data_IF_612631690874
#
_entry.id   IF_612631690874
#
_cell.length_a   1.000
_cell.length_b   1.000
_cell.length_c   1.000
_cell.angle_alpha   90.00
_cell.angle_beta   90.00
_cell.angle_gamma   90.00
#
_symmetry.space_group_name_H-M   'P 1'
#
loop_
_entity.id
_entity.type
_entity.pdbx_description
1 polymer ?
#
# COMPACT_ATOMS: atom_id res chain seq x y z
N UNK A 1 -11.02 -41.64 18.57
CA UNK A 1 -11.38 -42.00 16.79
C UNK A 1 -12.83 -41.85 16.38
N UNK A 2 -13.10 -41.29 15.40
CA UNK A 2 -13.73 -41.74 13.94
C UNK A 2 -12.71 -41.23 13.45
N UNK A 3 -12.74 -42.30 12.45
CA UNK A 3 -12.09 -41.89 10.76
C UNK A 3 -13.33 -41.87 9.77
N UNK A 4 -13.20 -40.67 9.34
CA UNK A 4 -14.29 -39.97 8.17
C UNK A 4 -13.25 -40.02 7.01
N UNK A 5 -12.29 -40.91 6.52
CA UNK A 5 -11.68 -40.88 5.66
C UNK A 5 -12.07 -42.04 4.68
N UNK A 6 -13.05 -41.53 3.55
CA UNK A 6 -12.94 -42.95 2.36
C UNK A 6 -12.11 -43.37 2.17
N UNK A 7 -11.46 -44.90 2.22
CA UNK A 7 -10.51 -45.34 1.91
C UNK A 7 -10.63 -46.18 0.77
N UNK A 8 -11.34 -45.91 -0.23
CA UNK A 8 -11.65 -46.03 -1.31
C UNK A 8 -10.84 -45.59 -2.91
N UNK A 9 -10.46 -44.37 -2.64
CA UNK A 9 -10.26 -44.03 -3.99
C UNK A 9 -8.88 -43.71 -3.79
N UNK A 10 -8.33 -44.70 -4.64
CA UNK A 10 -6.86 -44.43 -5.04
C UNK A 10 -6.84 -42.97 -6.37
N UNK A 11 -7.23 -41.73 -6.00
CA UNK A 11 -7.49 -41.31 -6.69
C UNK A 11 -6.57 -39.72 -6.29
N UNK A 12 -5.79 -39.02 -7.08
CA UNK A 12 -4.68 -38.03 -7.30
C UNK A 12 -5.92 -37.06 -7.82
N UNK A 13 -7.07 -36.94 -7.48
CA UNK A 13 -8.07 -35.76 -7.30
C UNK A 13 -7.69 -34.38 -6.66
N UNK A 14 -7.93 -33.20 -7.34
CA UNK A 14 -8.43 -32.18 -6.86
C UNK A 14 -9.02 -32.05 -5.38
N UNK A 15 -9.02 -31.41 -4.24
CA UNK A 15 -10.47 -31.14 -3.41
C UNK A 15 -10.97 -30.63 -4.27
N UNK A 16 -12.08 -30.74 -4.09
CA UNK A 16 -13.04 -29.45 -4.13
C UNK A 16 -13.12 -28.65 -3.41
N UNK A 17 -12.85 -27.34 -4.16
CA UNK A 17 -12.86 -25.90 -3.20
C UNK A 17 -13.88 -25.85 -2.16
N UNK A 18 -15.28 -26.07 -2.29
CA UNK A 18 -16.55 -25.97 -1.43
C UNK A 18 -17.18 -27.08 -1.93
N UNK A 19 -18.68 -27.25 -0.58
CA UNK A 19 -19.54 -28.11 -0.61
C UNK A 19 -20.14 -27.42 -2.71
N UNK A 20 -20.03 -26.60 -2.99
CA UNK A 20 -20.88 -25.98 -4.00
C UNK A 20 -19.80 -25.70 -4.91
N UNK A 21 -18.44 -26.44 -5.06
CA UNK A 21 -17.26 -26.54 -5.89
C UNK A 21 -17.12 -24.86 -6.01
N UNK A 22 -16.94 -24.11 -5.66
CA UNK A 22 -16.62 -22.48 -5.32
C UNK A 22 -15.75 -22.03 -4.14
N UNK A 23 -14.75 -21.46 -4.97
CA UNK A 23 -13.87 -20.89 -3.74
C UNK A 23 -14.47 -19.78 -3.07
N UNK A 24 -14.69 -19.65 -1.08
CA UNK A 24 -15.52 -18.40 -1.17
C UNK A 24 -14.41 -17.15 -1.25
N UNK A 25 -15.41 -15.97 -1.55
CA UNK A 25 -14.89 -14.53 -1.49
C UNK A 25 -13.73 -14.60 0.12
N UNK A 26 -13.18 -13.91 -0.23
CA UNK A 26 -12.24 -13.13 1.22
C UNK A 26 -12.94 -11.60 1.30
N UNK A 27 -13.09 -11.97 2.91
CA UNK A 27 -14.03 -10.92 3.09
C UNK A 27 -13.24 -9.28 3.57
N UNK A 28 -11.94 -9.59 4.10
CA UNK A 28 -11.01 -8.45 3.72
C UNK A 28 -10.69 -7.94 2.59
N UNK A 29 -10.53 -8.53 1.50
CA UNK A 29 -10.98 -8.30 -0.14
C UNK A 29 -11.67 -7.72 -0.55
N UNK A 30 -12.78 -8.04 -0.60
CA UNK A 30 -14.01 -7.76 -0.53
C UNK A 30 -14.37 -6.31 -0.09
N UNK A 31 -13.80 -6.03 1.57
CA UNK A 31 -14.46 -5.25 1.96
C UNK A 31 -13.07 -3.82 1.50
N UNK A 32 -12.06 -4.17 1.00
CA UNK A 32 -11.50 -3.37 0.15
C UNK A 32 -11.31 -2.97 -0.93
N UNK A 33 -11.86 -3.73 -2.19
CA UNK A 33 -12.53 -3.53 -3.32
C UNK A 33 -14.20 -3.07 -3.54
N UNK A 34 -15.00 -3.01 -2.73
CA UNK A 34 -15.83 -2.01 -1.92
C UNK A 34 -15.81 -0.53 -1.10
N UNK A 35 -14.83 -0.51 -0.91
CA UNK A 35 -14.05 0.98 0.11
C UNK A 35 -13.29 1.78 -1.73
N UNK A 36 -12.61 1.04 -1.85
CA UNK A 36 -12.17 1.83 -3.06
C UNK A 36 -12.61 2.04 -4.19
N UNK A 37 -13.83 0.83 -4.88
CA UNK A 37 -14.94 1.56 -5.94
C UNK A 37 -15.57 2.56 -5.25
N UNK A 38 -16.25 2.50 -3.74
CA UNK A 38 -16.84 3.65 -3.60
C UNK A 38 -16.04 5.05 -3.33
N UNK A 39 -14.74 5.14 -3.27
CA UNK A 39 -13.78 6.37 -3.27
C UNK A 39 -13.70 7.02 -4.45
N UNK A 40 -13.66 5.64 -5.34
CA UNK A 40 -13.12 6.65 -7.19
C UNK A 40 -14.33 6.64 -7.39
N UNK A 41 -15.17 5.61 -7.43
CA UNK A 41 -16.19 5.62 -8.63
C UNK A 41 -16.89 7.63 -9.65
N UNK A 42 -16.58 8.54 -8.47
CA UNK A 42 -16.74 9.77 -9.21
C UNK A 42 -15.24 10.60 -9.15
N UNK A 43 -14.40 10.16 -9.68
CA UNK A 43 -12.86 10.36 -9.66
C UNK A 43 -12.29 10.44 -11.21
N UNK A 44 -11.54 11.02 -11.58
CA UNK A 44 -11.12 10.83 -12.93
C UNK A 44 -10.05 9.71 -12.53
N UNK A 45 -9.94 8.48 -13.26
CA UNK A 45 -9.45 7.70 -13.03
C UNK A 45 -7.68 8.00 -13.86
N UNK A 46 -7.90 8.73 -14.69
CA UNK A 46 -6.30 9.02 -14.93
C UNK A 46 -5.57 9.69 -13.88
N UNK A 47 -5.92 10.37 -13.04
CA UNK A 47 -5.63 11.07 -11.63
C UNK A 47 -5.35 10.68 -10.27
N UNK A 48 -6.00 9.27 -10.61
CA UNK A 48 -6.03 8.16 -9.23
C UNK A 48 -4.88 7.89 -8.97
N UNK A 49 -4.21 8.08 -7.55
CA UNK A 49 -3.24 7.00 -7.55
C UNK A 49 -3.63 6.05 -6.23
N UNK A 50 -3.53 4.99 -5.73
CA UNK A 50 -4.28 3.79 -5.20
C UNK A 50 -2.79 3.23 -4.35
N UNK A 51 -2.48 3.32 -3.39
CA UNK A 51 -0.98 3.06 -2.59
C UNK A 51 -1.06 2.32 -1.92
N UNK A 52 -0.68 1.38 -1.71
CA UNK A 52 -0.54 0.29 -0.01
C UNK A 52 1.23 0.90 0.31
N UNK A 53 0.82 0.98 1.67
CA UNK A 53 2.41 1.26 2.68
C UNK A 53 2.27 0.25 3.89
N UNK A 54 3.25 -0.18 4.04
CA UNK A 54 4.10 -0.98 5.16
C UNK A 54 4.07 0.24 6.08
N UNK A 55 3.75 0.01 7.63
CA UNK A 55 3.94 0.62 8.67
C UNK A 55 3.54 0.30 9.89
N UNK A 56 2.81 1.06 10.92
CA UNK A 56 2.64 0.49 12.46
C UNK A 56 1.72 1.62 12.54
N UNK A 57 0.39 1.09 13.30
CA UNK A 57 -0.52 1.33 13.58
C UNK A 57 -0.25 2.38 15.18
N UNK A 58 -0.46 3.21 15.23
CA UNK A 58 0.16 3.40 16.93
C UNK A 58 -1.28 4.18 17.48
N UNK A 59 -1.52 3.66 18.99
CA UNK A 59 -2.78 3.96 19.47
C UNK A 59 -1.87 5.31 20.21
N UNK A 60 -2.58 6.42 20.12
CA UNK A 60 -2.36 7.74 20.63
C UNK A 60 -2.32 7.83 21.69
N UNK A 61 -3.08 7.41 22.83
CA UNK A 61 -3.70 7.31 24.04
C UNK A 61 -2.04 6.22 24.83
N UNK A 62 -1.81 5.07 24.11
CA UNK A 62 -0.73 4.11 24.89
C UNK A 62 0.58 4.72 24.09
N UNK A 63 0.88 5.86 22.94
CA UNK A 63 1.99 5.61 22.18
C UNK A 63 2.48 4.27 22.11
N UNK A 64 1.92 3.24 21.98
CA UNK A 64 2.55 2.18 21.86
C UNK A 64 1.77 0.95 20.05
N UNK A 65 2.65 0.39 19.32
CA UNK A 65 1.52 -0.23 18.92
C UNK A 65 -0.08 -0.95 19.05
N UNK A 66 -1.00 -0.69 18.14
CA UNK A 66 -2.13 -1.01 17.97
C UNK A 66 -2.31 -2.30 18.79
N UNK A 67 -3.13 -2.79 19.96
CA UNK A 67 -3.12 -4.26 20.11
C UNK A 67 -4.45 -5.13 20.42
N UNK A 68 -5.17 -5.72 20.93
CA UNK A 68 -6.30 -6.18 21.30
C UNK A 68 -7.48 -5.68 20.44
N UNK A 69 -7.44 -5.50 19.24
CA UNK A 69 -8.42 -5.72 18.10
C UNK A 69 -8.86 -6.62 17.96
N UNK A 70 -8.41 -7.56 16.98
CA UNK A 70 -8.37 -8.96 16.76
C UNK A 70 -7.40 -9.64 16.80
N UNK A 71 -7.41 -10.87 16.58
CA UNK A 71 -6.10 -12.36 16.74
C UNK A 71 -5.64 -12.59 15.01
N UNK A 72 -6.23 -11.58 13.69
CA UNK A 72 -6.32 -12.00 12.57
C UNK A 72 -6.22 -10.78 12.18
N UNK A 73 -5.69 -10.52 11.10
CA UNK A 73 -5.70 -9.30 10.00
C UNK A 73 -6.94 -8.81 9.89
N UNK A 74 -7.21 -7.22 10.06
CA UNK A 74 -8.29 -6.74 10.14
C UNK A 74 -8.82 -5.01 9.89
N UNK A 75 -9.55 -5.21 8.93
CA UNK A 75 -9.96 -3.60 8.38
C UNK A 75 -10.25 -2.83 9.81
N UNK A 76 -9.41 -1.82 9.57
CA UNK A 76 -9.83 -0.92 10.78
C UNK A 76 -11.03 0.21 10.46
N UNK A 77 -12.53 0.12 10.82
CA UNK A 77 -13.57 1.22 10.92
C UNK A 77 -12.95 2.36 11.08
N UNK A 78 -12.91 3.36 10.38
CA UNK A 78 -13.32 5.22 10.22
C UNK A 78 -13.29 5.50 11.49
N UNK A 79 -14.57 4.83 12.18
CA UNK A 79 -14.79 5.69 13.67
C UNK A 79 -14.59 4.96 14.80
N UNK A 80 -13.47 4.33 14.42
CA UNK A 80 -12.50 3.53 15.67
C UNK A 80 -12.94 4.27 17.24
N UNK A 81 -13.01 3.63 18.08
CA UNK A 81 -12.93 4.77 19.42
C UNK A 81 -12.15 4.87 20.41
N UNK A 82 -10.83 4.23 19.27
CA UNK A 82 -9.23 4.89 20.09
C UNK A 82 -8.80 5.55 19.18
N UNK A 83 -8.11 6.54 19.05
CA UNK A 83 -7.29 7.49 18.29
C UNK A 83 -5.88 6.81 17.96
N UNK A 84 -5.89 6.86 16.85
CA UNK A 84 -4.81 6.13 15.76
C UNK A 84 -4.02 7.20 15.02
N UNK A 85 -2.74 6.97 14.80
CA UNK A 85 -1.80 7.53 14.10
C UNK A 85 -1.37 6.40 12.87
N UNK A 86 -1.05 6.35 11.84
CA UNK A 86 -0.10 5.45 11.02
C UNK A 86 1.32 6.35 10.66
N UNK A 87 2.08 5.34 11.35
CA UNK A 87 3.50 5.67 11.13
C UNK A 87 4.21 4.69 10.10
N UNK A 88 4.57 5.44 8.30
CA UNK A 88 5.04 4.88 7.33
C UNK A 88 6.65 4.80 7.76
N UNK A 89 6.92 4.09 8.69
CA UNK A 89 8.04 3.66 9.24
C UNK A 89 8.92 2.17 8.88
N UNK A 90 10.04 1.95 8.46
CA UNK A 90 10.05 0.70 8.69
C UNK A 90 12.15 0.16 9.04
N UNK A 91 12.06 -0.62 10.25
CA UNK A 91 13.45 -0.42 10.51
C UNK A 91 14.63 -0.62 9.35
N UNK A 92 15.79 0.11 9.22
CA UNK A 92 16.67 -0.24 8.46
C UNK A 92 16.87 -1.62 7.86
N UNK A 93 17.27 -2.30 9.04
CA UNK A 93 17.27 -4.14 8.71
C UNK A 93 16.18 -4.80 7.51
N UNK A 94 15.09 -4.48 8.22
CA UNK A 94 14.11 -5.03 7.37
C UNK A 94 14.16 -4.32 5.90
N UNK A 95 14.07 -3.07 5.45
CA UNK A 95 13.87 -2.45 4.73
C UNK A 95 15.49 -3.19 3.85
N UNK A 96 16.29 -3.23 4.23
CA UNK A 96 17.89 -4.10 3.30
C UNK A 96 17.36 -5.48 3.06
N UNK A 97 16.76 -6.37 4.26
CA UNK A 97 16.16 -7.31 4.10
C UNK A 97 15.26 -7.59 2.89
N UNK A 98 13.72 -6.81 2.81
CA UNK A 98 12.66 -6.98 1.66
C UNK A 98 13.78 -6.23 0.44
N UNK A 99 14.57 -5.41 -0.02
CA UNK A 99 14.88 -5.26 -0.85
C UNK A 99 16.06 -6.26 -1.58
N UNK A 100 16.43 -7.70 -0.73
CA UNK A 100 17.59 -8.05 -0.87
C UNK A 100 16.37 -9.46 -1.49
N UNK A 101 15.41 -9.54 -1.07
CA UNK A 101 14.25 -10.51 -1.35
C UNK A 101 13.63 -9.77 -2.87
N UNK A 102 13.30 -9.02 -2.95
CA UNK A 102 12.69 -7.95 -3.97
C UNK A 102 13.80 -8.11 -5.14
N UNK A 103 15.12 -7.91 -4.88
CA UNK A 103 16.29 -8.00 -6.28
C UNK A 103 16.17 -9.64 -6.40
N UNK A 104 15.88 -10.44 -5.61
CA UNK A 104 16.37 -12.05 -5.92
C UNK A 104 15.04 -12.72 -6.38
N UNK A 105 13.82 -12.01 -6.71
CA UNK A 105 12.72 -12.38 -7.39
C UNK A 105 12.74 -11.96 -8.54
N UNK A 106 13.05 -10.34 -8.49
CA UNK A 106 13.26 -9.56 -9.54
C UNK A 106 14.05 -10.20 -10.69
N UNK A 107 15.28 -11.18 -10.45
CA UNK A 107 16.76 -11.81 -11.26
C UNK A 107 16.05 -12.95 -11.49
N UNK A 108 14.55 -13.86 -10.83
CA UNK A 108 14.36 -15.09 -11.39
C UNK A 108 13.57 -14.63 -12.48
N UNK A 109 13.53 -15.65 -13.80
CA UNK A 109 12.89 -15.86 -15.00
C UNK A 109 12.41 -17.02 -14.58
N UNK A 110 10.73 -16.59 -14.17
CA UNK A 110 9.78 -17.91 -14.12
C UNK A 110 9.03 -17.76 -15.43
N UNK A 111 9.55 -19.17 -16.29
CA UNK A 111 8.55 -19.16 -17.32
C UNK A 111 6.75 -19.28 -17.66
N UNK A 112 6.52 -18.37 -18.33
CA UNK A 112 4.87 -18.14 -18.12
C UNK A 112 4.41 -17.05 -17.62
N UNK A 113 5.45 -16.05 -16.41
CA UNK A 113 5.33 -15.50 -15.65
C UNK A 113 5.66 -14.04 -15.99
N UNK A 114 4.84 -12.87 -16.26
CA UNK A 114 5.67 -11.47 -16.34
C UNK A 114 6.18 -11.26 -15.86
N UNK A 115 7.93 -10.81 -16.79
CA UNK A 115 8.93 -10.20 -15.77
C UNK A 115 8.89 -8.69 -15.23
N UNK A 116 9.01 -8.85 -14.21
CA UNK A 116 9.10 -7.10 -13.14
C UNK A 116 10.40 -6.93 -13.84
N UNK A 117 9.69 -5.05 -14.27
CA UNK A 117 10.76 -4.05 -14.81
C UNK A 117 11.55 -3.60 -13.27
N UNK A 118 12.87 -3.21 -13.20
CA UNK A 118 13.66 -2.87 -12.51
C UNK A 118 14.33 -1.67 -12.94
N UNK A 119 13.55 -0.53 -12.07
CA UNK A 119 13.58 0.95 -12.45
C UNK A 119 14.11 1.70 -10.74
N UNK A 120 15.57 2.27 -11.01
CA UNK A 120 16.11 2.90 -10.17
C UNK A 120 16.44 4.47 -10.44
N UNK A 121 15.41 5.15 -10.00
CA UNK A 121 15.45 6.66 -10.24
C UNK A 121 15.59 7.27 -8.88
N UNK A 122 16.33 8.76 -9.03
CA UNK A 122 16.64 9.55 -7.92
C UNK A 122 15.86 10.74 -8.66
N UNK A 123 15.08 11.56 -7.71
CA UNK A 123 14.44 12.36 -7.99
C UNK A 123 14.28 13.54 -6.67
N UNK A 124 13.92 14.49 -7.19
CA UNK A 124 14.52 15.88 -5.67
C UNK A 124 12.46 16.32 -6.22
N UNK A 125 11.78 15.97 -5.26
CA UNK A 125 10.87 16.71 -4.84
C UNK A 125 10.44 18.26 -4.60
N UNK A 126 10.34 19.79 -5.02
CA UNK A 126 9.88 20.59 -4.60
C UNK A 126 8.52 21.01 -4.17
N UNK A 127 8.07 21.29 -2.89
CA UNK A 127 7.05 21.65 -2.66
C UNK A 127 6.40 23.27 -2.73
N UNK A 128 5.16 23.66 -3.29
CA UNK A 128 5.07 24.84 -3.16
C UNK A 128 3.41 24.63 -2.68
N UNK A 129 3.40 26.14 -1.94
CA UNK A 129 2.23 27.08 -1.54
C UNK A 129 2.08 26.67 -0.29
N UNK A 130 1.38 27.39 0.41
CA UNK A 130 1.09 26.98 2.01
C UNK A 130 -0.54 26.55 2.27
N UNK A 131 -0.74 25.97 3.50
CA UNK A 131 -2.20 25.11 2.89
C UNK A 131 -2.41 23.49 2.41
N UNK A 132 -3.60 23.70 2.14
CA UNK A 132 -4.37 22.70 1.52
C UNK A 132 -3.89 22.42 -0.22
N UNK A 133 -3.26 23.63 -0.19
CA UNK A 133 -2.87 23.70 -2.26
C UNK A 133 -1.48 23.29 -2.19
N UNK A 134 -1.13 22.88 -1.81
CA UNK A 134 0.13 21.66 -2.41
C UNK A 134 0.84 21.31 -3.35
N UNK A 135 1.39 21.95 -4.25
CA UNK A 135 2.12 21.51 -5.41
C UNK A 135 3.04 20.80 -4.95
N UNK A 136 3.72 20.02 -5.65
CA UNK A 136 4.42 19.25 -5.68
C UNK A 136 5.10 18.54 -7.29
N UNK A 137 6.14 19.69 -7.44
CA UNK A 137 7.37 19.96 -8.45
C UNK A 137 8.18 18.56 -8.59
N UNK A 138 8.45 17.66 -9.35
CA UNK A 138 9.43 16.53 -8.91
C UNK A 138 10.50 16.85 -10.73
N UNK A 139 11.67 16.64 -9.93
CA UNK A 139 12.94 16.81 -10.99
C UNK A 139 13.57 15.49 -10.78
N UNK A 140 14.17 15.47 -11.53
CA UNK A 140 15.40 14.24 -12.39
C UNK A 140 16.34 15.13 -11.24
N UNK A 141 17.42 14.53 -10.28
CA UNK A 141 18.35 14.60 -9.93
C UNK A 141 19.04 14.87 -10.58
N UNK A 142 19.95 14.06 -11.81
CA UNK A 142 21.06 13.99 -12.64
C UNK A 142 21.11 15.53 -13.64
N UNK A 143 19.88 15.26 -14.11
CA UNK A 143 19.86 16.28 -15.67
C UNK A 143 18.86 17.11 -14.93
N UNK A 144 18.36 17.89 -13.83
CA UNK A 144 17.23 18.71 -13.29
C UNK A 144 16.28 18.86 -14.05
N UNK A 145 15.68 17.64 -15.08
CA UNK A 145 14.35 18.38 -16.02
C UNK A 145 13.46 17.94 -14.97
N UNK A 146 12.51 18.81 -15.34
CA UNK A 146 10.72 18.56 -14.49
C UNK A 146 10.33 17.45 -15.20
N UNK A 147 10.32 16.62 -14.28
CA UNK A 147 9.57 15.00 -14.90
C UNK A 147 7.98 15.61 -14.59
N UNK A 148 7.48 15.83 -13.37
CA UNK A 148 6.11 16.01 -12.95
C UNK A 148 5.90 17.33 -11.84
N UNK A 149 4.95 17.87 -12.51
CA UNK A 149 4.23 18.74 -11.96
C UNK A 149 2.73 18.40 -11.15
N UNK A 150 2.65 18.31 -9.98
CA UNK A 150 1.21 17.49 -9.86
C UNK A 150 0.53 18.48 -8.56
N UNK A 151 -0.67 18.56 -8.01
CA UNK A 151 -1.63 18.76 -7.29
C UNK A 151 -1.79 17.65 -6.33
N UNK A 152 -1.56 17.48 -5.48
CA UNK A 152 -2.23 16.02 -4.65
C UNK A 152 -2.83 16.27 -3.21
N UNK A 153 -4.12 15.69 -3.54
CA UNK A 153 -5.14 15.79 -2.99
C UNK A 153 -5.31 14.75 -2.06
N UNK A 154 -5.28 14.73 -1.12
CA UNK A 154 -5.59 12.96 -0.40
C UNK A 154 -7.29 12.87 -0.13
N UNK A 155 -7.54 11.78 -0.94
CA UNK A 155 -9.27 11.11 -0.89
C UNK A 155 -9.38 10.74 0.46
N UNK A 156 -8.44 9.42 0.31
CA UNK A 156 -8.88 8.63 1.74
C UNK A 156 -7.70 7.71 2.17
N UNK A 157 -7.93 7.14 3.33
CA UNK A 157 -7.02 6.36 4.15
C UNK A 157 -7.99 5.09 4.87
N UNK A 158 -7.40 3.73 4.39
CA UNK A 158 -8.06 2.62 5.55
C UNK A 158 -6.73 1.79 5.66
N UNK A 159 -7.14 1.75 7.15
CA UNK A 159 -5.83 1.03 7.70
C UNK A 159 -6.15 -0.59 8.19
N UNK A 160 -5.20 -0.98 8.04
CA UNK A 160 -5.63 -2.48 8.27
C UNK A 160 -4.42 -3.15 9.13
N UNK A 161 -4.81 -3.26 10.04
CA UNK A 161 -4.43 -4.07 11.61
C UNK A 161 -3.90 -5.53 10.99
N UNK A 162 -2.34 -5.77 11.57
CA UNK A 162 -1.99 -7.44 11.20
C UNK A 162 -1.33 -7.88 12.31
N UNK A 163 -2.22 -8.01 13.59
CA UNK A 163 -2.04 -8.58 14.86
C UNK A 163 -0.52 -9.75 14.66
N UNK A 164 -0.70 -10.90 13.60
CA UNK A 164 0.41 -11.98 13.43
C UNK A 164 1.68 -11.69 12.58
N UNK A 165 1.63 -10.18 12.08
CA UNK A 165 2.76 -9.48 11.68
C UNK A 165 3.68 -8.47 12.19
N UNK A 166 4.52 -8.58 11.72
CA UNK A 166 5.39 -7.14 12.27
C UNK A 166 5.44 -5.66 11.90
N UNK A 167 4.17 -5.63 10.99
CA UNK A 167 3.84 -4.64 10.20
C UNK A 167 2.42 -4.85 10.18
N UNK A 168 1.89 -3.37 10.22
CA UNK A 168 0.44 -3.20 9.86
C UNK A 168 0.59 -2.58 8.31
N UNK A 169 -0.31 -2.45 7.55
CA UNK A 169 -0.43 -1.46 6.28
C UNK A 169 -1.84 -0.72 6.04
N UNK A 170 -1.48 0.68 5.55
CA UNK A 170 -2.46 1.57 4.79
C UNK A 170 -2.19 1.51 3.36
N UNK A 171 -3.94 1.68 2.74
CA UNK A 171 -4.13 2.07 1.61
C UNK A 171 -4.08 3.28 1.65
N UNK A 172 -3.79 4.26 1.06
CA UNK A 172 -4.26 5.70 0.75
C UNK A 172 -4.71 5.96 -1.00
N UNK A 173 -5.67 6.59 -1.02
CA UNK A 173 -6.15 6.74 -2.15
C UNK A 173 -5.66 8.44 -2.17
N UNK A 174 -5.17 9.04 -3.57
CA UNK A 174 -5.19 10.49 -3.87
C UNK A 174 -5.15 10.48 -5.26
N UNK A 175 -5.85 11.96 -5.48
CA UNK A 175 -5.78 12.86 -6.50
C UNK A 175 -4.63 13.40 -6.96
N UNK A 176 -4.02 13.39 -8.01
CA UNK A 176 -2.61 13.80 -8.38
C UNK A 176 -3.12 14.53 -9.92
N UNK A 177 -3.71 15.91 -9.70
CA UNK A 177 -3.99 16.60 -10.94
C UNK A 177 -2.95 17.27 -10.88
N UNK A 178 -2.49 17.11 -12.78
CA UNK A 178 -1.70 18.15 -13.12
C UNK A 178 -2.08 19.88 -12.72
N UNK A 179 -1.13 20.27 -12.86
CA UNK A 179 -0.49 22.05 -12.30
C UNK A 179 0.74 22.61 -12.73
N UNK A 180 0.35 23.74 -13.42
CA UNK A 180 1.20 24.46 -13.51
C UNK A 180 2.37 24.68 -12.87
N UNK A 181 3.54 24.83 -13.71
CA UNK A 181 4.98 25.19 -12.99
C UNK A 181 4.53 25.97 -11.93
N UNK A 182 5.23 26.07 -10.38
CA UNK A 182 4.94 27.76 -9.75
C UNK A 182 5.85 28.47 -9.79
N UNK A 183 5.72 29.81 -9.98
CA UNK A 183 6.67 31.06 -9.63
C UNK A 183 7.25 31.02 -8.37
N UNK A 184 8.34 31.49 -8.30
CA UNK A 184 9.06 31.91 -7.06
C UNK A 184 9.70 30.49 -5.98
N UNK A 185 10.53 30.70 -4.82
CA UNK A 185 10.94 29.96 -4.78
C UNK A 185 10.00 28.55 -3.65
N UNK A 186 10.70 27.29 -3.81
CA UNK A 186 10.24 26.02 -3.10
C UNK A 186 10.02 26.42 -1.65
N UNK A 187 8.72 26.06 -0.79
CA UNK A 187 9.25 26.23 0.74
C UNK A 187 9.43 24.90 1.45
N UNK A 188 9.79 23.80 0.53
CA UNK A 188 10.53 22.82 0.91
C UNK A 188 10.88 21.62 -0.01
N UNK A 189 11.97 21.31 0.54
CA UNK A 189 12.62 20.13 -0.89
C UNK A 189 13.17 18.82 -0.24
N UNK A 190 12.88 17.73 -0.80
CA UNK A 190 13.15 16.49 -0.31
C UNK A 190 13.91 16.10 -1.52
N UNK A 191 14.64 15.29 -1.27
CA UNK A 191 14.99 13.95 -1.67
C UNK A 191 14.79 12.54 -2.04
N UNK A 192 14.22 12.16 -3.28
CA UNK A 192 13.50 11.07 -2.56
C UNK A 192 14.72 9.69 -3.09
N UNK A 193 15.53 9.38 -2.34
CA UNK A 193 16.63 7.98 -2.07
C UNK A 193 16.27 7.27 -1.37
N UNK A 194 15.53 6.17 -2.24
CA UNK A 194 15.25 4.45 -1.70
C UNK A 194 16.59 3.99 -1.55
N UNK A 195 17.69 3.76 0.09
CA UNK A 195 18.57 3.18 0.05
C UNK A 195 18.57 1.83 -0.29
#
# INVERSE_FOLDING_TARGET
MPTYFNTSSNRNEPLAPSIINSEPLDEVAQEICSWIEYYTQNLNPEHVEIEAKLGIIIDKGSNSRLGGLSLTECVLPPELPIDTRFESNMPQQAHKHYNGLLNALVAQVVPGQPRVKYSHTKLVDEFYGEGGDKIRLTRDEKTGKVTDCVRKKRIANLDVHSPKQNVDWRISINLEEPASTPAGNAAHTRRDFIP
#
